data_IF_109088678458
#
_entry.id   IF_109088678458
#
_cell.length_a   1.000
_cell.length_b   1.000
_cell.length_c   1.000
_cell.angle_alpha   90.00
_cell.angle_beta   90.00
_cell.angle_gamma   90.00
#
_symmetry.space_group_name_H-M   'P 1'
#
loop_
_entity.id
_entity.type
_entity.pdbx_description
1 polymer ?
#
# COMPACT_ATOMS: atom_id res chain seq x y z
N UNK A 1 -4.33 -3.90 -14.67
CA UNK A 1 -5.63 -2.54 -14.15
C UNK A 1 -6.65 -3.74 -13.32
N UNK A 2 -7.21 -4.51 -14.36
CA UNK A 2 -8.21 -5.04 -13.98
C UNK A 2 -7.67 -5.97 -12.75
N UNK A 3 -6.81 -7.25 -13.02
CA UNK A 3 -6.74 -8.01 -11.60
C UNK A 3 -5.99 -7.00 -10.28
N UNK A 4 -5.73 -5.87 -10.07
CA UNK A 4 -5.64 -4.94 -8.78
C UNK A 4 -6.90 -4.91 -8.16
N UNK A 5 -7.79 -4.44 -9.26
CA UNK A 5 -9.21 -4.19 -8.35
C UNK A 5 -9.61 -5.22 -8.08
N UNK A 6 -9.23 -6.55 -8.32
CA UNK A 6 -10.11 -8.21 -7.77
C UNK A 6 -9.42 -8.31 -6.47
N UNK A 7 -7.98 -7.99 -6.58
CA UNK A 7 -7.87 -8.37 -5.53
C UNK A 7 -7.95 -7.38 -4.01
N UNK A 8 -8.35 -6.70 -3.99
CA UNK A 8 -9.31 -5.68 -2.99
C UNK A 8 -10.19 -6.64 -2.32
N UNK A 9 -9.62 -6.56 -0.98
CA UNK A 9 -10.79 -6.41 0.22
C UNK A 9 -11.76 -5.46 0.83
N UNK A 10 -12.83 -5.06 -0.37
CA UNK A 10 -13.89 -4.20 0.16
C UNK A 10 -14.00 -3.98 1.45
N UNK A 11 -14.52 -5.19 1.85
CA UNK A 11 -15.10 -5.49 3.01
C UNK A 11 -14.28 -5.25 4.77
N UNK A 12 -13.31 -5.54 4.17
CA UNK A 12 -11.74 -4.89 5.35
C UNK A 12 -11.31 -3.49 5.50
N UNK A 13 -11.94 -2.93 3.89
CA UNK A 13 -11.61 -0.84 3.71
C UNK A 13 -12.54 -0.50 4.27
N UNK A 14 -14.00 -1.17 4.26
CA UNK A 14 -15.16 -0.37 4.89
C UNK A 14 -15.31 -0.76 6.10
N UNK A 15 -14.29 -1.23 6.90
CA UNK A 15 -14.79 -1.23 8.71
C UNK A 15 -13.77 0.17 8.87
N UNK A 16 -13.12 0.41 8.10
CA UNK A 16 -11.92 1.66 8.57
C UNK A 16 -12.10 2.92 7.71
N UNK A 17 -12.00 3.66 8.77
CA UNK A 17 -12.37 5.42 8.19
C UNK A 17 -10.38 6.38 8.15
N UNK A 18 -10.63 6.95 7.36
CA UNK A 18 -9.68 7.62 7.21
C UNK A 18 -8.09 7.51 7.19
N UNK A 19 -8.19 5.64 6.85
CA UNK A 19 -6.99 5.14 6.53
C UNK A 19 -5.78 5.24 5.46
N UNK A 20 -4.55 4.53 5.28
CA UNK A 20 -4.26 4.51 3.78
C UNK A 20 -4.15 2.74 3.66
N UNK A 21 -4.46 2.39 2.29
CA UNK A 21 -4.00 1.05 1.52
C UNK A 21 -3.27 0.93 0.52
N UNK A 22 -2.62 0.23 0.94
CA UNK A 22 -1.48 -0.47 -0.24
C UNK A 22 -2.22 -1.70 -0.95
N UNK A 23 -2.43 -1.57 -2.27
CA UNK A 23 -2.81 -3.07 -3.23
C UNK A 23 -1.87 -3.26 -3.83
N UNK A 24 -1.50 -4.46 -4.05
CA UNK A 24 -0.22 -4.91 -4.76
C UNK A 24 -1.15 -6.24 -5.42
N UNK A 25 -0.42 -6.69 -6.13
CA UNK A 25 -0.70 -7.97 -7.11
C UNK A 25 -0.82 -9.27 -6.09
N UNK A 26 -2.06 -9.85 -5.56
CA UNK A 26 -2.83 -9.96 -4.59
C UNK A 26 -2.70 -10.01 -3.31
N UNK A 27 -2.12 -8.65 -3.02
CA UNK A 27 -2.21 -8.21 -1.46
C UNK A 27 -2.92 -6.94 -0.99
N UNK A 28 -3.63 -6.70 0.30
CA UNK A 28 -3.65 -5.24 0.85
C UNK A 28 -3.34 -5.28 1.86
N UNK A 29 -3.27 -4.31 1.79
CA UNK A 29 -2.25 -3.88 3.68
C UNK A 29 -2.61 -2.82 4.06
N UNK A 30 -2.78 -2.12 4.81
CA UNK A 30 -3.16 -0.96 5.97
C UNK A 30 -1.47 -0.41 6.17
N UNK A 31 -1.26 0.46 5.75
CA UNK A 31 -0.08 1.22 5.59
C UNK A 31 -0.20 2.66 6.31
N UNK A 32 -1.30 2.88 7.37
CA UNK A 32 -1.61 4.10 7.92
C UNK A 32 -0.52 4.37 8.82
N UNK A 33 -0.34 3.49 9.25
CA UNK A 33 1.10 4.06 10.42
C UNK A 33 2.87 3.89 10.20
N UNK A 34 2.71 3.82 8.79
CA UNK A 34 4.33 4.12 7.97
C UNK A 34 3.85 5.71 7.13
N UNK A 35 2.93 5.95 7.09
CA UNK A 35 2.96 7.06 5.73
C UNK A 35 1.78 8.10 6.40
N UNK A 36 2.28 9.74 5.82
CA UNK A 36 1.12 10.09 5.98
C UNK A 36 0.58 10.55 4.84
N UNK A 37 -1.07 10.85 5.07
CA UNK A 37 -2.12 10.72 3.79
C UNK A 37 -1.53 11.72 2.43
N UNK A 38 -1.38 12.53 3.04
CA UNK A 38 -1.42 13.58 2.59
C UNK A 38 0.07 13.48 1.55
N UNK A 39 1.25 12.98 2.17
CA UNK A 39 2.50 12.74 1.36
C UNK A 39 2.20 11.85 0.24
N UNK A 40 1.46 11.07 0.36
CA UNK A 40 0.83 9.97 -0.17
C UNK A 40 -0.20 10.58 -1.23
N UNK A 41 -0.50 11.11 -1.46
CA UNK A 41 -1.58 12.10 -2.20
C UNK A 41 -0.83 12.36 -3.35
N UNK A 42 0.82 13.15 -2.52
CA UNK A 42 1.44 14.15 -4.03
C UNK A 42 2.55 12.99 -4.66
N UNK A 43 2.85 12.14 -4.15
CA UNK A 43 4.02 10.98 -4.23
C UNK A 43 3.29 9.82 -5.65
N UNK A 44 4.48 9.71 -6.13
CA UNK A 44 4.42 9.05 -7.42
C UNK A 44 4.90 7.75 -7.48
N UNK A 45 6.03 7.53 -6.07
CA UNK A 45 6.37 6.05 -5.69
C UNK A 45 7.22 6.28 -4.14
N UNK A 46 7.19 5.25 -3.77
CA UNK A 46 7.88 5.08 -2.52
C UNK A 46 8.49 4.10 -2.00
N UNK A 47 9.20 3.81 -0.75
CA UNK A 47 9.79 2.75 -0.43
C UNK A 47 9.63 2.41 0.39
N UNK A 48 9.11 1.08 0.86
CA UNK A 48 8.78 0.21 2.23
C UNK A 48 10.17 -1.12 2.39
N UNK A 49 10.28 -0.37 3.90
CA UNK A 49 11.55 -1.91 4.31
C UNK A 49 10.43 -2.44 5.48
N UNK A 50 10.85 -4.34 5.10
CA UNK A 50 10.04 -4.72 6.01
C UNK A 50 11.28 -5.52 6.98
N UNK A 51 11.73 -5.10 7.83
CA UNK A 51 12.92 -5.67 8.44
C UNK A 51 12.58 -6.92 10.38
N UNK A 52 12.71 -8.19 9.33
CA UNK A 52 12.07 -9.31 10.19
C UNK A 52 12.85 -8.73 11.51
N UNK A 53 12.32 -8.57 12.89
CA UNK A 53 12.66 -8.22 14.26
C UNK A 53 13.34 -9.51 14.75
N UNK A 54 13.47 -10.60 14.20
CA UNK A 54 13.88 -11.82 14.87
C UNK A 54 15.36 -12.17 14.02
N UNK A 55 15.91 -11.20 13.17
CA UNK A 55 16.99 -11.92 12.63
C UNK A 55 17.37 -10.22 11.95
N UNK A 56 18.52 -10.41 11.04
CA UNK A 56 19.29 -9.50 10.35
C UNK A 56 18.88 -9.78 8.72
N UNK A 57 17.85 -10.01 8.47
CA UNK A 57 16.98 -9.99 6.90
C UNK A 57 15.86 -9.04 6.96
N UNK A 58 16.17 -8.76 5.98
CA UNK A 58 15.01 -7.85 5.89
C UNK A 58 14.76 -7.34 3.87
N UNK A 59 13.87 -6.77 3.58
CA UNK A 59 13.31 -6.93 2.51
C UNK A 59 13.10 -4.99 2.15
N UNK A 60 13.47 -4.71 0.86
CA UNK A 60 13.35 -3.35 0.54
C UNK A 60 12.57 -3.82 -0.39
N UNK A 61 11.70 -2.48 -0.94
CA UNK A 61 10.22 -2.90 -1.92
C UNK A 61 10.09 -1.48 -2.32
N UNK A 62 10.40 -1.40 -3.49
CA UNK A 62 9.98 -0.04 -4.21
C UNK A 62 8.81 -0.35 -5.15
N UNK A 63 7.70 0.83 -4.96
CA UNK A 63 6.78 0.71 -4.96
C UNK A 63 6.24 2.04 -6.28
N UNK A 64 5.85 1.63 -7.20
CA UNK A 64 5.52 2.89 -8.55
C UNK A 64 4.16 3.13 -8.30
N UNK A 65 3.78 3.72 -8.00
CA UNK A 65 1.89 4.37 -7.74
C UNK A 65 1.34 4.38 -9.25
N UNK A 66 0.61 3.23 -9.41
CA UNK A 66 -0.57 3.09 -10.63
C UNK A 66 -1.31 4.12 -10.62
N UNK A 67 -2.21 4.06 -9.78
CA UNK A 67 -3.36 5.00 -9.40
C UNK A 67 -3.85 5.35 -7.96
N UNK A 68 -4.50 6.45 -7.84
CA UNK A 68 -5.20 6.44 -6.01
C UNK A 68 -6.67 6.64 -6.41
N UNK A 69 -7.32 6.50 -5.35
CA UNK A 69 -8.42 6.12 -5.24
C UNK A 69 -8.90 6.35 -3.70
N UNK A 70 -9.73 7.51 -3.28
CA UNK A 70 -10.21 8.31 -1.97
C UNK A 70 -11.97 7.38 -2.12
N UNK A 71 -11.95 6.73 -1.12
CA UNK A 71 -13.36 6.17 -0.62
C UNK A 71 -14.11 6.81 -0.13
N UNK A 72 -15.28 7.05 0.51
CA UNK A 72 -16.16 8.04 0.60
C UNK A 72 -15.93 7.73 2.35
N UNK A 73 -15.64 6.87 2.86
CA UNK A 73 -15.02 6.80 4.30
C UNK A 73 -13.56 7.50 4.39
N UNK A 74 -13.56 8.01 3.34
CA UNK A 74 -11.91 8.97 3.33
C UNK A 74 -11.07 8.32 2.89
N UNK A 75 -10.94 7.03 2.71
CA UNK A 75 -9.65 5.67 2.51
C UNK A 75 -9.32 6.14 1.78
N UNK A 76 -7.45 6.17 1.55
CA UNK A 76 -6.57 6.34 0.23
C UNK A 76 -6.18 4.92 0.30
N UNK A 77 -6.96 4.42 -1.12
CA UNK A 77 -6.49 3.24 -2.13
C UNK A 77 -5.27 3.83 -2.62
N UNK A 78 -3.88 3.18 -2.62
CA UNK A 78 -2.88 3.24 -3.29
C UNK A 78 -2.53 1.99 -4.16
N UNK A 79 -2.80 1.91 -5.29
CA UNK A 79 -2.49 0.91 -6.23
C UNK A 79 -1.40 1.03 -6.98
N UNK A 80 -0.42 -0.08 -6.42
CA UNK A 80 1.03 -0.16 -6.70
C UNK A 80 1.77 -1.24 -7.27
N UNK A 81 2.87 -1.19 -8.60
CA UNK A 81 3.66 -2.00 -8.91
C UNK A 81 5.00 -2.32 -7.94
N UNK A 82 5.41 -3.51 -7.35
CA UNK A 82 6.13 -4.21 -6.59
C UNK A 82 7.65 -4.05 -7.36
N UNK A 83 8.49 -3.51 -7.06
CA UNK A 83 10.17 -4.21 -7.45
C UNK A 83 10.95 -4.40 -6.27
N UNK A 84 11.07 -5.76 -5.57
CA UNK A 84 11.78 -6.34 -4.84
C UNK A 84 13.08 -6.54 -4.90
N UNK A 85 13.91 -6.03 -4.14
CA UNK A 85 15.10 -6.46 -3.73
C UNK A 85 15.50 -6.78 -2.32
N UNK A 86 16.26 -8.53 -2.41
CA UNK A 86 16.21 -8.89 -0.85
C UNK A 86 17.65 -8.04 -0.68
N UNK A 87 17.86 -7.74 0.57
CA UNK A 87 19.29 -7.75 1.27
C UNK A 87 19.73 -8.67 2.14
#
# INVERSE_FOLDING_TARGET
MDNLIQSVDWKFIDQHSNAIFLIEENSCVEITKEFKKEDMLLTNSFVRYNVNQYNSFGSVSYYKIVEKLLSPKENLLIFAERTSRQL
#
